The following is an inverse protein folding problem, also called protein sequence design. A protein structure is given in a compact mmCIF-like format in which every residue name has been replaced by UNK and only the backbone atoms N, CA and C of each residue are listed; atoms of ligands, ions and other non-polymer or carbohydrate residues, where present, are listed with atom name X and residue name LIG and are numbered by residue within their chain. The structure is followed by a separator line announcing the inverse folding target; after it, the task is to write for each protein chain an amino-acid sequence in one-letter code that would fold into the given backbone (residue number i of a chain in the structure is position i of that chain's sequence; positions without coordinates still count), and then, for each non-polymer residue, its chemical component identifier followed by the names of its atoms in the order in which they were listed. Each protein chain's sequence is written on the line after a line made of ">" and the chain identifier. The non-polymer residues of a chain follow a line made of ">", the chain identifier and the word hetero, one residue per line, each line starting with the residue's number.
data_IF_910308977657
#
_entry.id   IF_910308977657
#
_cell.length_a   1.000
_cell.length_b   1.000
_cell.length_c   1.000
_cell.angle_alpha   90.00
_cell.angle_beta   90.00
_cell.angle_gamma   90.00
#
_symmetry.space_group_name_H-M   'P 1'
#
loop_
_entity.id
_entity.type
_entity.pdbx_description
1 polymer ?
#
# COMPACT_ATOMS: atom_id res chain seq x y z
N UNK A 1 0.23 26.56 10.55
CA UNK A 1 1.11 26.68 9.45
C UNK A 1 1.55 24.96 9.19
N UNK A 2 1.11 23.90 9.29
CA UNK A 2 1.92 22.35 8.86
C UNK A 2 0.84 21.52 7.80
N UNK A 3 -0.31 22.48 7.76
CA UNK A 3 -1.16 21.38 7.41
C UNK A 3 -0.96 20.40 5.98
N UNK A 4 0.04 20.95 4.72
CA UNK A 4 0.68 20.26 4.14
C UNK A 4 1.50 18.92 4.74
N UNK A 5 2.24 19.04 5.71
CA UNK A 5 3.13 18.03 6.83
C UNK A 5 1.97 17.25 7.04
N UNK A 6 0.86 17.67 7.82
CA UNK A 6 0.06 16.58 8.68
C UNK A 6 -0.90 15.65 7.53
N UNK A 7 -0.99 16.08 6.37
CA UNK A 7 -1.66 15.60 5.17
C UNK A 7 -0.78 14.40 4.79
N UNK A 8 0.81 14.86 4.48
CA UNK A 8 1.49 13.74 4.49
C UNK A 8 1.82 12.76 5.12
N UNK A 9 2.21 13.02 6.69
CA UNK A 9 2.20 12.03 7.36
C UNK A 9 0.98 11.11 7.95
N UNK A 10 -0.39 11.11 7.31
CA UNK A 10 -1.25 10.54 7.48
C UNK A 10 -1.24 9.70 6.13
N UNK A 11 -0.47 10.19 4.99
CA UNK A 11 -0.52 9.11 3.63
C UNK A 11 0.29 8.27 3.73
N UNK A 12 1.31 8.58 4.60
CA UNK A 12 2.54 8.23 4.58
C UNK A 12 1.91 6.79 5.93
N UNK A 13 1.46 6.87 7.08
CA UNK A 13 0.77 6.18 7.58
C UNK A 13 -0.29 4.91 6.84
N UNK A 14 -0.55 5.73 6.01
CA UNK A 14 -1.42 4.73 4.89
C UNK A 14 -0.64 3.53 4.31
N UNK A 15 -0.10 4.33 3.60
CA UNK A 15 0.94 3.53 2.69
C UNK A 15 1.89 2.28 3.90
N UNK A 16 2.11 2.49 4.84
CA UNK A 16 2.94 1.83 5.37
C UNK A 16 1.97 0.88 6.11
N UNK A 17 0.79 0.68 6.67
CA UNK A 17 -0.40 -0.08 6.25
C UNK A 17 -0.47 -1.28 5.57
N UNK A 18 -0.72 -0.53 4.11
CA UNK A 18 -0.46 -1.39 2.85
C UNK A 18 0.03 -2.26 2.73
N UNK A 19 1.72 -1.60 3.02
CA UNK A 19 3.03 -2.45 2.79
C UNK A 19 2.84 -4.03 3.75
N UNK A 20 2.16 -3.82 4.86
CA UNK A 20 2.53 -4.57 6.29
C UNK A 20 1.33 -5.73 6.00
N UNK A 21 0.86 -5.70 5.28
CA UNK A 21 -0.57 -6.87 5.29
C UNK A 21 -0.31 -8.22 4.56
N UNK A 22 1.13 -7.97 3.78
CA UNK A 22 1.61 -9.23 2.67
C UNK A 22 2.46 -9.68 3.60
N UNK A 23 3.26 -9.58 5.01
CA UNK A 23 4.74 -9.69 5.25
C UNK A 23 4.54 -10.96 5.56
N UNK A 24 3.65 -11.58 6.13
CA UNK A 24 3.56 -12.82 6.66
C UNK A 24 2.64 -14.34 6.39
N UNK A 25 2.29 -13.92 5.20
CA UNK A 25 1.40 -14.85 4.55
C UNK A 25 1.88 -15.31 3.18
N UNK A 26 2.39 -16.87 3.73
CA UNK A 26 2.91 -17.76 2.72
C UNK A 26 1.66 -18.29 1.68
N UNK A 27 0.51 -17.80 1.76
CA UNK A 27 -0.70 -17.86 0.95
C UNK A 27 -1.29 -17.11 0.64
N UNK A 28 -0.65 -15.66 0.36
CA UNK A 28 -1.63 -14.55 -0.07
C UNK A 28 -2.01 -15.10 -1.91
N UNK A 29 -3.21 -14.75 -2.57
CA UNK A 29 -3.52 -14.85 -3.60
C UNK A 29 -3.14 -14.36 -4.21
N UNK A 30 -2.43 -14.33 -5.50
CA UNK A 30 -1.75 -13.18 -6.40
C UNK A 30 -2.52 -12.27 -6.70
N UNK A 31 -3.91 -12.52 -7.19
CA UNK A 31 -4.81 -11.34 -7.22
C UNK A 31 -4.69 -10.64 -6.18
N UNK A 32 -5.02 -11.38 -4.73
CA UNK A 32 -5.05 -10.02 -3.74
C UNK A 32 -3.90 -9.21 -3.74
N UNK A 33 -2.89 -9.72 -3.68
CA UNK A 33 -1.56 -9.02 -3.63
C UNK A 33 -1.92 -7.82 -4.67
N UNK A 34 -2.12 -8.26 -6.13
CA UNK A 34 -2.28 -7.48 -7.37
C UNK A 34 -3.24 -6.61 -7.06
N UNK A 35 -4.28 -6.59 -6.41
CA UNK A 35 -5.18 -5.73 -5.72
C UNK A 35 -4.48 -4.71 -4.91
N UNK A 36 -3.79 -4.92 -3.92
CA UNK A 36 -3.06 -4.06 -2.91
C UNK A 36 -2.37 -3.57 -3.34
N UNK A 37 -1.46 -3.74 -4.59
CA UNK A 37 -0.44 -2.79 -5.22
C UNK A 37 -0.80 -1.50 -6.08
N UNK A 38 -2.53 -2.30 -6.62
CA UNK A 38 -3.12 -1.19 -7.19
C UNK A 38 -3.37 -0.25 -6.47
N UNK A 39 -3.99 -0.22 -5.05
CA UNK A 39 -4.41 0.79 -4.04
C UNK A 39 -3.24 1.40 -3.46
N UNK A 40 -1.93 1.02 -3.38
CA UNK A 40 -0.62 1.18 -3.36
C UNK A 40 -0.57 2.57 -4.17
N UNK A 41 -0.10 1.91 -5.12
CA UNK A 41 0.18 2.68 -6.46
C UNK A 41 -0.68 3.97 -6.32
N UNK A 42 -2.43 4.11 -6.12
CA UNK A 42 -2.46 5.12 -6.09
C UNK A 42 -2.54 6.17 -5.24
N UNK A 43 -1.99 5.57 -3.58
CA UNK A 43 -1.29 6.61 -3.23
C UNK A 43 0.28 6.79 -3.43
N UNK A 44 0.56 6.39 -4.01
CA UNK A 44 2.18 6.78 -4.26
C UNK A 44 1.71 7.82 -5.33
N UNK A 45 1.15 7.75 -6.22
CA UNK A 45 0.80 8.87 -7.36
C UNK A 45 0.00 10.22 -6.54
N UNK A 46 -0.95 10.18 -5.50
CA UNK A 46 -1.14 11.33 -4.70
C UNK A 46 0.17 12.06 -3.52
N UNK A 47 0.91 11.05 -3.22
CA UNK A 47 1.97 11.21 -3.12
C UNK A 47 3.12 12.25 -3.76
N UNK A 48 3.38 11.62 -4.54
CA UNK A 48 4.15 12.73 -6.24
C UNK A 48 3.49 13.67 -6.26
N UNK A 49 1.98 13.47 -6.32
CA UNK A 49 1.05 15.19 -6.75
C UNK A 49 1.85 16.52 -5.66
N UNK A 50 2.23 16.11 -4.34
CA UNK A 50 2.24 16.69 -3.66
C UNK A 50 3.54 17.10 -3.23
N UNK A 51 4.27 16.69 -3.85
CA UNK A 51 6.23 17.06 -3.94
C UNK A 51 6.67 17.59 -5.00
N UNK A 52 5.71 17.28 -6.40
CA UNK A 52 6.07 17.88 -7.74
C UNK A 52 5.28 19.19 -7.86
N UNK A 53 6.17 19.75 -8.19
CA UNK A 53 5.58 21.33 -9.38
C UNK A 53 4.34 21.21 -10.21
N UNK A 54 4.66 19.87 -10.91
CA UNK A 54 4.18 19.39 -12.24
C UNK A 54 3.13 17.97 -11.87
N UNK A 55 1.81 18.26 -11.73
CA UNK A 55 0.40 17.00 -12.02
C UNK A 55 1.53 15.93 -12.99
N UNK A 56 2.05 16.19 -14.10
CA UNK A 56 2.24 15.36 -15.37
C UNK A 56 3.30 14.25 -14.59
N UNK A 57 4.20 14.29 -13.84
CA UNK A 57 4.93 13.36 -13.18
C UNK A 57 4.05 12.01 -12.41
N UNK A 58 2.81 12.63 -11.88
CA UNK A 58 1.88 12.45 -10.86
C UNK A 58 1.17 10.79 -12.02
N UNK A 59 0.92 11.81 -12.83
CA UNK A 59 0.03 10.95 -13.66
C UNK A 59 0.98 10.07 -14.58
N UNK A 60 2.48 9.81 -15.25
CA UNK A 60 3.18 9.18 -16.14
C UNK A 60 3.14 8.13 -14.98
N UNK A 61 3.84 8.27 -13.62
CA UNK A 61 3.56 7.40 -12.38
C UNK A 61 2.38 6.63 -12.28
N UNK A 62 0.84 7.28 -12.06
CA UNK A 62 -0.25 6.13 -12.47
C UNK A 62 -0.24 5.54 -13.57
N UNK A 63 -0.14 6.26 -14.75
CA UNK A 63 -0.18 5.27 -15.76
C UNK A 63 0.32 4.47 -16.23
N UNK A 64 1.89 4.24 -15.49
CA UNK A 64 2.47 3.23 -15.85
C UNK A 64 2.81 1.76 -14.91
N UNK A 65 2.30 2.27 -13.73
CA UNK A 65 1.86 1.22 -12.62
C UNK A 65 0.49 0.47 -13.22
N UNK A 66 0.12 1.74 -13.84
CA UNK A 66 -1.56 0.85 -13.87
C UNK A 66 -1.60 -0.26 -14.91
N UNK A 67 -0.56 0.17 -15.82
CA UNK A 67 -0.47 -0.89 -16.97
C UNK A 67 0.35 -1.86 -17.19
N UNK A 68 1.76 -2.18 -16.20
CA UNK A 68 2.09 -3.31 -15.66
C UNK A 68 2.00 -3.95 -14.87
N UNK A 69 0.86 -3.45 -13.95
CA UNK A 69 -0.06 -4.19 -12.90
C UNK A 69 -1.53 -5.28 -13.46
N UNK A 70 -1.80 -4.13 -14.94
CA UNK A 70 -2.91 -4.90 -15.15
C UNK A 70 -1.90 -6.85 -16.35
N UNK A 71 -1.05 -6.38 -16.28
CA UNK A 71 -0.29 -7.68 -17.53
C UNK A 71 -0.04 -8.62 -16.22
N UNK A 72 0.51 -7.81 -14.99
CA UNK A 72 0.81 -9.38 -13.83
C UNK A 72 -0.69 -9.71 -13.12
N UNK A 73 -1.62 -8.76 -13.30
CA UNK A 73 -2.98 -8.99 -12.79
C UNK A 73 -3.62 -10.33 -13.62
N UNK A 74 -3.33 -10.80 -15.05
CA UNK A 74 -3.72 -11.54 -16.03
C UNK A 74 -2.38 -12.80 -15.56
N UNK A 75 -1.57 -12.33 -15.73
CA UNK A 75 -0.69 -13.16 -15.33
C UNK A 75 -0.83 -14.43 -14.27
N UNK A 76 -0.78 -13.38 -13.18
CA UNK A 76 -1.20 -14.27 -11.85
C UNK A 76 -2.74 -15.11 -12.07
N UNK A 77 -3.85 -14.34 -12.21
CA UNK A 77 -5.01 -15.05 -12.53
C UNK A 77 -5.05 -15.97 -12.85
N UNK A 78 -4.17 -16.37 -14.72
CA UNK A 78 -3.72 -17.69 -15.07
C UNK A 78 -3.36 -18.67 -14.53
N UNK A 79 -2.48 -18.53 -13.58
CA UNK A 79 -2.02 -19.17 -12.84
C UNK A 79 -2.23 -19.41 -11.11
N UNK A 80 -3.25 -18.99 -10.80
CA UNK A 80 -3.16 -19.27 -9.57
C UNK A 80 -5.00 -19.36 -9.19
N UNK A 81 -5.57 -19.93 -10.28
CA UNK A 81 -7.17 -20.12 -10.27
C UNK A 81 -7.27 -20.74 -8.99
N UNK A 82 -6.74 -22.05 -8.32
CA UNK A 82 -7.12 -22.83 -7.07
C UNK A 82 -6.44 -22.76 -5.89
N UNK A 83 -5.67 -21.57 -5.46
CA UNK A 83 -5.23 -21.36 -4.34
C UNK A 83 -5.86 -20.27 -3.54
N UNK A 84 -6.74 -21.37 -2.10
CA UNK A 84 -7.40 -21.08 -1.24
C UNK A 84 -6.38 -20.08 -0.36
N UNK A 85 -7.13 -18.58 -0.52
CA UNK A 85 -6.16 -17.66 0.75
C UNK A 85 -6.63 -18.37 2.04
N UNK A 86 -5.71 -18.52 2.87
CA UNK A 86 -5.66 -18.26 4.03
C UNK A 86 -5.13 -17.38 5.04
N UNK A 87 -6.24 -17.08 5.94
CA UNK A 87 -5.38 -15.56 6.63
C UNK A 87 -5.48 -16.47 8.36
N UNK A 88 -4.06 -15.95 8.70
CA UNK A 88 -3.86 -16.69 9.93
C UNK A 88 -4.16 -15.51 11.14
N UNK A 89 -4.85 -16.03 11.98
CA UNK A 89 -5.34 -15.04 13.28
C UNK A 89 -4.35 -14.25 13.85
N UNK A 90 -2.97 -15.19 13.88
CA UNK A 90 -2.27 -14.73 15.11
C UNK A 90 -1.19 -13.51 14.00
N UNK A 91 -1.47 -13.33 12.67
CA UNK A 91 -0.67 -12.60 11.72
C UNK A 91 -2.04 -10.92 11.97
N UNK A 92 -3.63 -10.96 11.85
CA UNK A 92 -3.95 -10.16 12.36
C UNK A 92 -3.66 -9.67 13.58
N UNK A 93 -3.76 -10.50 14.56
CA UNK A 93 -3.04 -9.92 16.06
C UNK A 93 -1.95 -9.30 16.10
N UNK A 94 -0.47 -9.50 14.95
CA UNK A 94 0.66 -9.18 14.70
C UNK A 94 0.38 -7.61 14.26
N UNK A 95 -0.30 -7.66 13.36
CA UNK A 95 -1.04 -6.45 12.21
C UNK A 95 -1.27 -5.73 13.74
N UNK A 96 -2.19 -5.81 14.22
CA UNK A 96 -2.85 -4.79 15.33
C UNK A 96 -1.41 -3.99 16.41
N UNK A 97 -0.67 -5.15 16.54
CA UNK A 97 0.38 -4.79 17.21
C UNK A 97 0.93 -3.48 16.79
N UNK A 98 1.36 -3.54 15.27
CA UNK A 98 2.16 -2.94 14.42
C UNK A 98 1.90 -1.85 14.21
N UNK A 99 0.55 -1.96 14.02
CA UNK A 99 -0.07 -0.14 14.03
C UNK A 99 0.23 0.54 15.20
N UNK A 100 -0.33 -0.26 16.12
CA UNK A 100 -0.15 0.45 17.50
C UNK A 100 1.07 1.04 17.75
N UNK A 101 2.17 0.72 17.29
CA UNK A 101 3.70 0.96 17.22
C UNK A 101 3.77 2.23 16.15
N UNK A 102 3.07 1.69 15.21
CA UNK A 102 3.25 2.89 14.22
C UNK A 102 3.31 4.40 14.37
N UNK A 103 1.35 4.81 14.94
CA UNK A 103 0.77 5.57 15.35
C UNK A 103 1.48 6.33 16.84
N UNK A 104 2.32 5.49 17.65
CA UNK A 104 3.15 5.94 18.69
C UNK A 104 4.04 6.88 18.28
N UNK A 105 4.96 5.80 17.18
CA UNK A 105 6.40 6.87 15.97
C UNK A 105 5.62 8.50 16.19
N UNK A 106 4.34 8.73 15.08
CA UNK A 106 3.68 9.51 14.77
C UNK A 106 3.39 10.84 15.49
N UNK A 107 3.15 9.79 17.09
CA UNK A 107 3.12 10.76 18.26
C UNK A 107 4.40 11.36 18.33
N UNK A 108 5.39 10.70 18.42
CA UNK A 108 6.52 11.36 19.06
C UNK A 108 7.36 12.26 18.25
N UNK A 109 6.80 12.23 16.87
CA UNK A 109 7.91 13.14 16.01
C UNK A 109 6.80 14.13 15.73
N UNK A 110 5.41 14.88 16.47
CA UNK A 110 5.04 15.80 16.74
C UNK A 110 5.48 16.39 18.24
N UNK A 111 5.84 15.91 18.82
CA UNK A 111 6.48 16.39 20.17
C UNK A 111 8.01 17.13 19.67
#
# INVERSE_FOLDING_TARGET
>A
MNTPLYLNLIIYSIMSILMIIPTNSKHFHPVTMSILLIVYSLFTSINMSMFSSSYLYSFLVFLTFIGGILILFMYFTSLSMNMIMTINFKFLMSLSYKMMLMMWTFMFMKI
#
